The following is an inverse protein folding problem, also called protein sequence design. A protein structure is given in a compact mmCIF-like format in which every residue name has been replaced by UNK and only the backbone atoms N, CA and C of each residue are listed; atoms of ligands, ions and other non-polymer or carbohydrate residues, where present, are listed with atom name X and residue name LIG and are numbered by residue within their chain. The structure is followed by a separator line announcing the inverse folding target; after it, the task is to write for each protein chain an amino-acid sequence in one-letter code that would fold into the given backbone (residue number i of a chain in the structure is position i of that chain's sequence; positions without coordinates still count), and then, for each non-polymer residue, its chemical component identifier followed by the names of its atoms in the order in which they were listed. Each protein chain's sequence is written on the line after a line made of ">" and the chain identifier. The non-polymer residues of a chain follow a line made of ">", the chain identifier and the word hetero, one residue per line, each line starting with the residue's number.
data_IF_409120408390
#
_entry.id   IF_409120408390
#
_cell.length_a   1.000
_cell.length_b   1.000
_cell.length_c   1.000
_cell.angle_alpha   90.00
_cell.angle_beta   90.00
_cell.angle_gamma   90.00
#
_symmetry.space_group_name_H-M   'P 1'
#
loop_
_entity.id
_entity.type
_entity.pdbx_description
1 polymer ?
#
# COMPACT_ATOMS: atom_id res chain seq x y z
N UNK A 1 -9.75 -12.43 -19.00
CA UNK A 1 -8.88 -11.94 -17.93
C UNK A 1 -9.76 -12.14 -16.68
N UNK A 2 -9.26 -12.67 -15.50
CA UNK A 2 -10.16 -12.59 -14.29
C UNK A 2 -9.43 -11.64 -13.57
N UNK A 3 -10.17 -10.87 -12.60
CA UNK A 3 -9.22 -9.59 -11.85
C UNK A 3 -9.22 -9.89 -10.89
N UNK A 4 -7.98 -9.98 -9.83
CA UNK A 4 -7.45 -10.54 -9.01
C UNK A 4 -7.92 -9.85 -7.64
N UNK A 5 -9.28 -10.39 -7.29
CA UNK A 5 -9.77 -9.98 -5.82
C UNK A 5 -9.13 -10.30 -4.87
N UNK A 6 -8.04 -9.49 -4.14
CA UNK A 6 -7.62 -9.75 -3.04
C UNK A 6 -8.01 -9.26 -1.71
N UNK A 7 -7.62 -9.41 -0.96
CA UNK A 7 -8.27 -9.27 0.78
C UNK A 7 -7.48 -8.14 1.15
N UNK A 8 -7.89 -7.00 1.52
CA UNK A 8 -7.09 -5.91 2.36
C UNK A 8 -6.38 -6.01 3.93
N UNK A 9 -5.28 -6.25 4.14
CA UNK A 9 -4.84 -6.57 5.58
C UNK A 9 -5.21 -5.59 6.50
N UNK A 10 -5.57 -4.67 5.72
CA UNK A 10 -5.76 -3.23 6.93
C UNK A 10 -7.38 -3.14 7.14
N UNK A 11 -8.18 -3.49 6.11
CA UNK A 11 -9.78 -3.06 6.77
C UNK A 11 -10.35 -4.29 6.58
N UNK A 12 -9.74 -5.73 6.06
CA UNK A 12 -10.21 -6.80 6.47
C UNK A 12 -11.51 -7.09 4.94
N UNK A 13 -11.51 -5.82 3.86
CA UNK A 13 -12.25 -5.63 2.91
C UNK A 13 -11.85 -6.26 1.54
N UNK A 14 -12.39 -7.35 0.51
CA UNK A 14 -12.34 -7.52 -0.89
C UNK A 14 -12.20 -6.26 -1.42
N UNK A 15 -11.00 -6.41 -2.13
CA UNK A 15 -11.42 -5.29 -3.35
C UNK A 15 -10.86 -6.17 -4.71
N UNK A 16 -10.71 -5.94 -5.37
CA UNK A 16 -10.68 -5.91 -6.80
C UNK A 16 -9.25 -5.46 -7.24
N UNK A 17 -9.21 -4.29 -6.76
CA UNK A 17 -7.95 -3.31 -6.87
C UNK A 17 -7.10 -3.12 -5.39
N UNK A 18 -6.33 -4.04 -5.61
CA UNK A 18 -4.84 -4.44 -4.34
C UNK A 18 -3.69 -3.63 -4.78
N UNK A 19 -2.90 -3.34 -3.48
CA UNK A 19 -1.74 -2.88 -4.15
C UNK A 19 -0.72 -3.52 -3.22
N UNK A 20 0.73 -3.46 -2.81
CA UNK A 20 1.82 -4.03 -2.62
C UNK A 20 2.26 -3.17 -1.82
N UNK A 21 2.66 -2.97 -0.60
CA UNK A 21 2.65 -1.60 0.46
C UNK A 21 4.26 -2.16 -0.24
N UNK A 22 5.30 -1.12 -0.61
CA UNK A 22 6.76 -1.44 -0.66
C UNK A 22 7.71 -1.54 0.63
N UNK A 23 7.16 -1.08 1.37
CA UNK A 23 8.15 -1.23 2.86
C UNK A 23 7.87 -2.41 3.72
N UNK A 24 6.15 -3.14 3.64
CA UNK A 24 6.14 -3.98 4.28
C UNK A 24 5.35 -5.32 4.00
N UNK A 25 5.45 -5.24 2.20
CA UNK A 25 5.34 -6.13 1.52
C UNK A 25 3.80 -6.46 1.55
N UNK A 26 2.92 -5.87 2.57
CA UNK A 26 1.78 -6.32 2.48
C UNK A 26 0.95 -5.90 1.07
N UNK A 27 -0.39 -6.63 1.18
CA UNK A 27 -1.79 -6.20 0.82
C UNK A 27 -2.97 -5.86 1.03
N UNK A 28 -2.64 -4.66 0.23
CA UNK A 28 -4.22 -3.40 0.67
C UNK A 28 -4.97 -2.72 -0.20
N UNK A 29 -6.12 -2.70 -0.13
CA UNK A 29 -7.20 -2.11 -1.43
C UNK A 29 -6.31 -0.55 -1.39
N UNK A 30 -7.15 0.22 -2.51
CA UNK A 30 -6.50 1.44 -2.76
C UNK A 30 -6.98 2.41 -1.84
N UNK A 31 -8.08 2.23 -0.95
CA UNK A 31 -8.52 3.03 0.12
C UNK A 31 -6.98 3.69 1.30
N UNK A 32 -6.38 1.70 1.56
CA UNK A 32 -5.63 1.73 2.26
C UNK A 32 -4.30 1.83 1.84
N UNK A 33 -3.49 2.37 0.81
CA UNK A 33 -2.56 2.47 -0.33
C UNK A 33 -2.43 4.01 -0.41
N UNK A 34 -1.32 4.60 -0.06
CA UNK A 34 -0.55 5.48 -0.64
C UNK A 34 -0.38 5.26 -1.83
N UNK A 35 -0.75 5.95 -3.17
CA UNK A 35 0.11 5.57 -4.26
C UNK A 35 1.12 6.61 -4.54
N UNK A 36 1.43 7.72 -4.04
CA UNK A 36 2.71 8.73 -4.34
C UNK A 36 3.45 8.18 -3.86
N UNK A 37 3.54 7.57 -2.91
CA UNK A 37 4.87 7.11 -1.83
C UNK A 37 4.97 5.39 -2.33
N UNK A 38 4.33 4.94 -2.51
CA UNK A 38 4.34 3.48 -3.16
C UNK A 38 3.85 2.66 -1.00
N UNK A 39 3.62 3.23 -0.36
CA UNK A 39 3.08 2.37 0.52
C UNK A 39 1.83 2.75 1.55
N UNK A 40 1.42 1.79 2.38
CA UNK A 40 0.18 1.65 3.47
C UNK A 40 -0.37 2.34 4.43
N UNK A 41 -1.29 2.70 4.70
CA UNK A 41 -1.63 3.63 5.49
C UNK A 41 -1.00 3.58 7.22
N UNK A 42 -0.98 2.13 7.35
CA UNK A 42 -0.24 1.52 8.72
C UNK A 42 1.25 1.71 8.66
N UNK A 43 2.20 1.35 7.32
CA UNK A 43 3.25 1.92 7.40
C UNK A 43 3.57 3.30 7.42
N UNK A 44 2.86 4.04 6.67
CA UNK A 44 2.96 5.69 6.79
C UNK A 44 2.15 6.35 8.40
N UNK A 45 1.64 5.80 9.12
CA UNK A 45 1.16 5.73 10.32
C UNK A 45 2.35 5.72 11.22
N UNK A 46 3.22 4.61 10.62
CA UNK A 46 5.11 4.49 11.24
C UNK A 46 5.65 5.46 11.11
N UNK A 47 5.83 6.45 9.75
CA UNK A 47 7.24 7.42 9.64
C UNK A 47 7.82 6.64 8.81
N UNK A 48 7.89 5.27 8.28
CA UNK A 48 8.37 4.69 7.51
C UNK A 48 8.25 4.77 5.87
N UNK A 49 8.54 6.02 5.69
CA UNK A 49 8.80 6.36 4.11
C UNK A 49 10.34 6.75 3.96
N UNK A 50 10.60 6.14 3.22
CA UNK A 50 11.93 6.65 2.87
C UNK A 50 12.16 7.53 1.67
N UNK A 51 12.38 9.03 2.55
CA UNK A 51 12.62 10.06 1.52
C UNK A 51 13.67 9.58 1.01
N UNK A 52 14.08 9.31 0.09
CA UNK A 52 15.50 9.08 -1.04
C UNK A 52 14.83 10.35 -1.47
N UNK A 53 15.63 11.47 -1.72
CA UNK A 53 15.23 12.67 -2.73
C UNK A 53 16.69 13.59 -1.87
N UNK A 54 18.05 12.62 -2.29
CA UNK A 54 18.79 13.53 -1.85
C UNK A 54 18.79 14.64 -2.94
N UNK A 55 18.85 16.43 -2.71
CA UNK A 55 19.08 17.21 -3.84
C UNK A 55 20.30 17.22 -4.34
N UNK A 56 20.76 16.58 -5.61
CA UNK A 56 22.07 17.23 -6.69
C UNK A 56 21.75 18.21 -6.85
#
# INVERSE_FOLDING_TARGET
>A
MGKVAGVCTICGRTSTDVYRCGVCGSTVCSRCFMRDINVCKRCLRRGLWISDSEPQ
#
